data_IF_392280567443
#
_entry.id   IF_392280567443
#
_cell.length_a   1.000
_cell.length_b   1.000
_cell.length_c   1.000
_cell.angle_alpha   90.00
_cell.angle_beta   90.00
_cell.angle_gamma   90.00
#
_symmetry.space_group_name_H-M   'P 1'
#
loop_
_entity.id
_entity.type
_entity.pdbx_description
1 polymer ?
#
# COMPACT_ATOMS: atom_id res chain seq x y z
N UNK A 1 -11.42 5.11 -18.17
CA UNK A 1 -12.64 4.68 -18.67
C UNK A 1 -13.83 4.53 -17.94
N UNK A 2 -14.83 5.04 -17.54
CA UNK A 2 -15.85 4.87 -16.63
C UNK A 2 -16.00 3.56 -16.25
N UNK A 3 -16.12 2.69 -15.11
CA UNK A 3 -16.03 1.82 -14.99
C UNK A 3 -18.03 1.75 -14.48
N UNK A 4 -18.91 1.19 -15.41
CA UNK A 4 -19.88 0.74 -15.18
C UNK A 4 -20.25 -0.48 -14.22
N UNK A 5 -20.86 0.05 -13.54
CA UNK A 5 -21.07 -1.30 -12.50
C UNK A 5 -21.61 -2.54 -13.09
N UNK A 6 -20.99 -3.43 -13.06
CA UNK A 6 -21.19 -5.07 -13.59
C UNK A 6 -22.38 -5.24 -12.46
N UNK A 7 -23.54 -5.45 -12.74
CA UNK A 7 -24.65 -5.44 -11.87
C UNK A 7 -25.20 -6.67 -10.29
N UNK A 8 -23.43 -7.00 -10.26
CA UNK A 8 -23.45 -7.99 -9.34
C UNK A 8 -22.62 -7.61 -8.42
N UNK A 9 -21.81 -6.56 -8.25
CA UNK A 9 -21.38 -6.09 -7.19
C UNK A 9 -22.09 -5.62 -6.58
N UNK A 10 -21.37 -5.54 -4.89
CA UNK A 10 -22.26 -5.58 -3.67
C UNK A 10 -21.45 -4.27 -3.55
N UNK A 11 -22.35 -3.11 -2.85
CA UNK A 11 -22.56 -2.17 -2.18
C UNK A 11 -21.10 -1.57 -1.49
N UNK A 12 -20.40 -0.63 -0.75
CA UNK A 12 -19.29 -0.62 -0.27
C UNK A 12 -19.33 -0.48 1.17
N UNK A 13 -18.50 -1.42 1.36
CA UNK A 13 -18.90 -1.94 3.08
C UNK A 13 -19.90 -2.99 3.50
N UNK A 14 -20.20 -3.77 2.32
CA UNK A 14 -20.88 -5.06 2.55
C UNK A 14 -19.90 -6.08 2.47
N UNK A 15 -20.52 -7.00 4.15
CA UNK A 15 -19.55 -8.25 4.05
C UNK A 15 -19.72 -9.13 3.10
N UNK A 16 -18.43 -9.40 2.36
CA UNK A 16 -18.33 -10.54 1.09
C UNK A 16 -17.93 -11.79 1.74
N UNK A 17 -17.86 -12.32 3.05
CA UNK A 17 -17.10 -13.42 3.35
C UNK A 17 -15.93 -12.97 4.55
N UNK A 18 -15.01 -14.08 5.05
CA UNK A 18 -14.28 -14.40 6.03
C UNK A 18 -13.17 -14.88 5.04
N UNK A 19 -11.76 -14.28 5.63
CA UNK A 19 -9.96 -14.77 5.56
C UNK A 19 -10.47 -16.17 7.15
N UNK A 20 -9.46 -17.13 7.06
CA UNK A 20 -8.89 -18.00 7.74
C UNK A 20 -8.37 -17.09 9.47
N UNK A 21 -9.28 -17.92 10.08
CA UNK A 21 -9.86 -17.05 11.88
C UNK A 21 -10.60 -15.62 11.84
N UNK A 22 -11.20 -15.64 10.51
CA UNK A 22 -12.59 -15.17 10.70
C UNK A 22 -12.51 -13.46 10.24
N UNK A 23 -11.49 -13.23 10.19
CA UNK A 23 -10.95 -12.25 9.25
C UNK A 23 -12.74 -11.47 8.35
N UNK A 24 -13.42 -10.28 8.35
CA UNK A 24 -13.96 -9.95 7.29
C UNK A 24 -13.09 -9.46 5.84
N UNK A 25 -13.82 -9.93 4.82
CA UNK A 25 -13.65 -8.99 3.76
C UNK A 25 -14.81 -8.73 3.38
N UNK A 26 -14.66 -7.16 2.79
CA UNK A 26 -15.37 -6.35 2.66
C UNK A 26 -15.59 -5.67 0.97
N UNK A 27 -16.84 -5.41 0.39
CA UNK A 27 -16.54 -4.97 -0.71
C UNK A 27 -16.11 -3.75 -0.68
N UNK A 28 -14.83 -3.21 -1.68
CA UNK A 28 -14.68 -1.53 -1.99
C UNK A 28 -15.36 -0.89 -2.91
N UNK A 29 -16.29 -0.88 -3.58
CA UNK A 29 -16.81 -0.42 -4.55
C UNK A 29 -17.13 1.22 -4.09
N UNK A 30 -16.18 1.98 -4.44
CA UNK A 30 -16.52 3.25 -4.25
C UNK A 30 -17.50 3.89 -5.15
N UNK A 31 -17.88 3.15 -6.18
CA UNK A 31 -19.07 3.58 -6.95
C UNK A 31 -20.54 3.19 -6.62
N UNK A 32 -20.59 2.75 -5.56
CA UNK A 32 -21.70 2.79 -4.68
C UNK A 32 -22.30 3.63 -3.29
N UNK A 33 -20.68 4.56 -3.33
CA UNK A 33 -20.98 6.18 -2.18
C UNK A 33 -21.54 6.85 -2.68
N UNK A 34 -22.42 7.49 -1.84
CA UNK A 34 -23.04 8.93 -2.00
C UNK A 34 -21.77 10.16 -2.16
N UNK A 35 -22.06 10.38 -3.59
CA UNK A 35 -20.70 11.72 -3.90
C UNK A 35 -20.35 12.88 -2.62
N UNK A 36 -21.77 13.06 -1.64
CA UNK A 36 -21.67 13.83 -0.68
C UNK A 36 -20.71 13.33 0.99
N UNK A 37 -20.44 12.16 0.55
CA UNK A 37 -20.01 11.56 1.91
C UNK A 37 -18.82 12.32 1.48
N UNK A 38 -17.51 13.19 2.81
CA UNK A 38 -16.52 13.69 2.33
C UNK A 38 -15.97 12.98 3.30
N UNK A 39 -16.36 12.81 4.36
CA UNK A 39 -15.77 12.71 5.91
C UNK A 39 -14.79 11.37 5.76
N UNK A 40 -13.69 12.02 5.41
CA UNK A 40 -12.10 11.52 5.30
C UNK A 40 -11.80 10.34 6.83
N UNK A 41 -12.17 11.26 7.51
CA UNK A 41 -12.08 10.31 8.77
C UNK A 41 -12.94 9.22 8.98
N UNK A 42 -14.04 8.87 8.65
CA UNK A 42 -14.93 7.87 8.28
C UNK A 42 -14.49 6.55 7.56
N UNK A 43 -13.66 7.08 7.04
CA UNK A 43 -12.88 5.92 5.62
C UNK A 43 -11.52 5.11 6.66
N UNK A 44 -10.99 5.73 8.13
CA UNK A 44 -10.25 5.34 8.03
C UNK A 44 -10.81 3.14 8.94
N UNK A 45 -10.13 2.72 9.01
CA UNK A 45 -10.34 1.68 9.88
C UNK A 45 -9.52 1.56 10.73
N UNK A 46 -9.99 1.06 11.63
CA UNK A 46 -9.66 0.96 13.17
C UNK A 46 -9.59 -0.30 14.18
N UNK A 47 -8.84 -1.13 14.54
CA UNK A 47 -9.10 -2.16 15.86
C UNK A 47 -8.43 -1.34 17.28
N UNK A 48 -9.47 -1.31 18.10
CA UNK A 48 -9.21 -0.15 19.12
C UNK A 48 -8.65 0.77 19.01
N UNK A 49 -6.98 1.18 19.28
CA UNK A 49 -6.32 2.81 19.03
C UNK A 49 -5.79 2.29 17.65
N UNK A 50 -5.45 0.79 17.19
CA UNK A 50 -5.09 0.58 16.08
C UNK A 50 -5.35 0.94 14.72
N UNK A 51 -4.28 1.57 13.72
CA UNK A 51 -5.42 2.02 12.59
C UNK A 51 -4.45 1.04 11.46
N UNK A 52 -5.82 0.51 11.13
CA UNK A 52 -5.56 -0.74 10.12
C UNK A 52 -5.62 -0.22 8.63
N UNK A 53 -6.06 0.88 8.18
CA UNK A 53 -5.90 1.44 6.64
C UNK A 53 -7.63 1.89 6.46
N UNK A 54 -7.21 2.68 5.62
CA UNK A 54 -8.22 2.83 4.69
C UNK A 54 -9.31 1.83 4.06
N UNK A 55 -10.69 2.22 4.54
CA UNK A 55 -11.98 0.99 4.42
C UNK A 55 -11.83 0.97 2.88
N UNK A 56 -11.99 0.17 1.76
CA UNK A 56 -11.79 -1.21 2.34
C UNK A 56 -10.63 -2.03 1.43
N UNK A 57 -8.91 -0.92 1.41
CA UNK A 57 -8.01 -1.17 0.79
C UNK A 57 -7.81 -2.56 0.40
N UNK A 58 -6.68 -2.94 0.07
CA UNK A 58 -6.16 -4.40 -0.25
C UNK A 58 -4.92 -4.28 1.26
N UNK A 59 -4.28 -2.89 1.42
CA UNK A 59 -3.63 -2.99 2.60
C UNK A 59 -4.28 -2.55 3.88
N UNK A 60 -5.36 -2.50 3.90
CA UNK A 60 -6.08 -2.53 5.32
C UNK A 60 -6.73 -3.28 5.60
N UNK A 61 -6.83 -4.62 4.77
CA UNK A 61 -7.32 -6.18 4.66
C UNK A 61 -6.01 -6.66 5.39
N UNK A 62 -4.71 -7.04 4.52
CA UNK A 62 -4.06 -7.46 5.18
C UNK A 62 -3.24 -6.61 6.47
N UNK A 63 -2.74 -5.68 6.92
CA UNK A 63 -2.91 -5.06 8.23
C UNK A 63 -3.51 -5.85 9.22
N UNK A 64 -4.71 -5.68 9.11
CA UNK A 64 -5.76 -6.18 9.74
C UNK A 64 -5.95 -7.74 9.62
N UNK A 65 -5.51 -8.49 9.06
CA UNK A 65 -5.38 -10.36 9.17
C UNK A 65 -4.12 -10.55 9.80
N UNK A 66 -3.03 -9.93 9.60
CA UNK A 66 -2.00 -10.05 10.35
C UNK A 66 -2.26 -9.55 12.32
N UNK A 67 -2.83 -8.66 12.19
CA UNK A 67 -3.06 -8.09 13.23
C UNK A 67 -4.08 -8.92 14.24
N UNK A 68 -4.94 -9.48 13.81
CA UNK A 68 -6.24 -9.88 14.74
C UNK A 68 -5.55 -11.20 14.48
N UNK A 69 -4.71 -12.26 13.96
CA UNK A 69 -4.60 -13.83 13.68
C UNK A 69 -3.26 -13.72 14.72
N UNK A 70 -2.06 -12.90 14.31
CA UNK A 70 -0.69 -12.35 14.82
C UNK A 70 -0.83 -11.79 15.62
N UNK A 71 -0.84 -10.78 16.21
CA UNK A 71 -0.79 -9.41 16.90
C UNK A 71 0.17 -8.54 16.19
N UNK A 72 0.59 -8.54 15.01
CA UNK A 72 1.50 -8.10 14.63
C UNK A 72 1.23 -6.73 12.75
N UNK A 73 2.01 -5.47 13.10
CA UNK A 73 1.36 -5.39 11.75
C UNK A 73 2.66 -4.60 11.07
N UNK A 74 2.38 -3.90 9.45
CA UNK A 74 3.55 -3.72 9.03
C UNK A 74 3.33 -1.77 9.29
N UNK A 75 4.21 -0.95 8.81
CA UNK A 75 4.32 0.40 8.83
C UNK A 75 3.41 1.00 8.16
N UNK A 76 2.58 2.35 8.46
CA UNK A 76 2.04 3.15 7.14
C UNK A 76 2.49 3.17 5.58
N UNK A 77 2.02 2.73 4.41
CA UNK A 77 2.71 3.28 3.03
C UNK A 77 1.76 3.73 2.18
N UNK A 78 2.37 4.20 1.31
CA UNK A 78 1.24 5.10 0.89
C UNK A 78 0.90 4.08 -0.86
N UNK A 79 1.29 3.23 -1.15
CA UNK A 79 1.27 2.29 -1.81
C UNK A 79 1.55 0.30 -1.53
N UNK A 80 0.45 -0.38 -2.05
CA UNK A 80 0.85 -1.88 -1.65
C UNK A 80 2.12 -1.87 -1.77
N UNK A 81 2.52 -1.82 -3.09
CA UNK A 81 3.77 -2.45 -3.67
C UNK A 81 5.04 -2.07 -2.70
N UNK A 82 4.99 -0.79 -2.05
CA UNK A 82 5.57 -0.46 -0.84
C UNK A 82 6.03 -1.45 0.10
N UNK A 83 5.12 -2.20 0.18
CA UNK A 83 5.51 -3.30 1.51
C UNK A 83 7.05 -4.59 1.11
N UNK A 84 6.46 -4.47 -0.13
CA UNK A 84 7.85 -5.36 -0.35
C UNK A 84 9.39 -4.69 -0.06
N UNK A 85 9.39 -3.37 0.21
CA UNK A 85 10.76 -2.77 0.59
C UNK A 85 10.60 -2.51 2.37
N UNK A 86 9.83 -3.26 2.55
CA UNK A 86 9.35 -3.37 4.29
C UNK A 86 10.82 -5.07 4.62
N UNK A 87 11.67 -4.19 6.01
CA UNK A 87 11.91 -5.51 6.43
C UNK A 87 11.41 -5.93 8.10
N UNK A 88 10.78 -5.32 8.67
CA UNK A 88 10.32 -5.54 9.87
C UNK A 88 8.66 -5.50 10.06
N UNK A 89 7.98 -5.93 11.07
CA UNK A 89 6.91 -5.75 11.85
C UNK A 89 7.01 -5.41 12.96
N UNK A 90 6.14 -4.69 13.61
CA UNK A 90 5.29 -4.30 14.85
C UNK A 90 4.86 -5.19 15.35
N UNK A 91 5.15 -6.16 16.73
CA UNK A 91 4.40 -6.33 17.33
C UNK A 91 3.89 -5.63 18.52
N UNK A 92 2.64 -5.65 18.47
CA UNK A 92 1.58 -4.47 18.82
C UNK A 92 1.11 -4.33 20.53
N UNK A 93 1.63 -5.91 21.31
CA UNK A 93 1.02 -6.05 22.79
C UNK A 93 2.72 -5.53 23.61
N UNK A 94 3.80 -4.96 22.38
CA UNK A 94 4.84 -4.98 23.49
C UNK A 94 5.86 -3.93 22.62
N UNK A 95 5.13 -3.53 21.23
CA UNK A 95 6.02 -2.59 20.27
C UNK A 95 7.42 -3.45 20.09
N UNK A 96 7.37 -4.76 20.22
CA UNK A 96 8.63 -5.21 19.68
C UNK A 96 8.93 -5.15 18.08
N UNK A 97 9.72 -5.15 17.21
CA UNK A 97 10.32 -5.16 16.22
C UNK A 97 10.76 -6.44 15.62
N UNK A 98 10.34 -7.08 15.16
CA UNK A 98 10.00 -8.42 14.12
C UNK A 98 11.01 -8.60 12.69
N UNK A 99 11.57 -9.32 12.49
CA UNK A 99 12.50 -9.13 11.04
C UNK A 99 11.07 -9.73 10.08
N UNK A 100 11.40 -9.04 9.36
CA UNK A 100 10.32 -9.31 8.27
C UNK A 100 11.40 -10.04 6.42
N UNK A 101 11.07 -10.93 5.92
CA UNK A 101 11.87 -11.39 4.77
C UNK A 101 11.19 -10.99 3.34
N UNK A 102 11.86 -10.62 2.38
CA UNK A 102 11.11 -10.68 1.40
C UNK A 102 12.13 -11.53 0.41
N UNK A 103 10.99 -12.28 -0.54
CA UNK A 103 11.48 -13.43 -1.34
C UNK A 103 10.71 -13.09 -2.66
N UNK A 104 11.73 -13.21 -3.79
CA UNK A 104 11.45 -12.67 -5.03
C UNK A 104 10.28 -13.84 -5.70
N UNK A 105 9.61 -14.04 -6.70
CA UNK A 105 8.74 -14.97 -7.48
C UNK A 105 9.83 -15.42 -8.00
N UNK A 106 9.51 -17.30 -8.36
CA UNK A 106 10.39 -17.90 -8.44
C UNK A 106 11.79 -18.30 -7.40
N UNK A 107 11.44 -17.88 -6.16
CA UNK A 107 12.47 -18.24 -5.00
C UNK A 107 12.54 -19.70 -4.56
N UNK A 108 13.54 -20.16 -3.90
CA UNK A 108 13.45 -21.86 -3.74
C UNK A 108 12.94 -21.21 -2.25
N UNK A 109 12.95 -20.40 -1.77
CA UNK A 109 11.87 -20.32 0.04
C UNK A 109 10.50 -20.67 -1.02
N UNK A 110 9.38 -21.59 -0.51
CA UNK A 110 8.29 -21.57 -0.52
C UNK A 110 7.72 -20.89 -0.46
N UNK A 111 6.38 -20.02 -0.92
CA UNK A 111 5.36 -19.46 -0.46
C UNK A 111 4.95 -20.23 1.08
N UNK A 112 4.22 -19.28 1.74
CA UNK A 112 3.87 -20.21 3.14
C UNK A 112 2.23 -19.34 4.03
N UNK A 113 1.34 -19.99 4.11
CA UNK A 113 0.09 -19.90 5.01
C UNK A 113 0.41 -18.67 5.79
N UNK A 114 -0.19 -17.71 5.49
CA UNK A 114 -0.35 -16.22 5.87
C UNK A 114 0.78 -15.14 5.44
N UNK A 115 1.70 -15.79 4.86
CA UNK A 115 2.75 -14.66 4.14
C UNK A 115 2.03 -13.75 3.42
N UNK A 116 2.11 -12.64 3.60
CA UNK A 116 2.17 -11.42 2.51
C UNK A 116 2.71 -11.80 1.02
N UNK A 117 1.82 -11.71 0.19
CA UNK A 117 1.65 -11.40 -1.27
C UNK A 117 2.03 -10.14 -2.16
N UNK A 118 2.73 -9.94 -2.55
CA UNK A 118 2.90 -8.87 -3.19
C UNK A 118 3.20 -8.73 -4.74
N UNK A 119 2.15 -7.42 -5.46
CA UNK A 119 2.50 -7.34 -6.35
C UNK A 119 2.61 -5.71 -7.07
N UNK A 120 3.67 -5.18 -8.01
CA UNK A 120 4.09 -4.20 -8.38
C UNK A 120 3.37 -3.36 -9.04
N UNK A 121 3.45 -2.08 -9.25
CA UNK A 121 2.34 -0.99 -10.00
C UNK A 121 2.47 -1.12 -11.52
N UNK A 122 1.73 -1.81 -11.83
CA UNK A 122 1.39 -1.98 -13.51
C UNK A 122 0.38 -2.88 -14.38
N UNK A 123 -0.55 -2.83 -14.79
CA UNK A 123 -1.76 -3.45 -15.57
C UNK A 123 -2.78 -2.97 -14.68
N UNK A 124 -3.40 -4.38 -14.34
CA UNK A 124 -4.96 -3.98 -13.71
C UNK A 124 -4.21 -3.25 -12.12
N UNK A 125 -3.51 -3.47 -11.60
CA UNK A 125 -2.77 -3.13 -10.51
C UNK A 125 -2.30 -1.47 -10.62
N UNK A 126 -2.23 -0.83 -11.66
CA UNK A 126 -1.93 0.62 -12.32
C UNK A 126 -0.97 0.81 -11.71
N UNK A 127 -0.97 1.90 -10.76
CA UNK A 127 -0.14 2.84 -9.54
C UNK A 127 -0.15 2.07 -8.69
N UNK A 128 -1.02 1.34 -7.71
CA UNK A 128 -1.22 1.27 -6.58
C UNK A 128 -0.31 -0.32 -6.10
N UNK A 129 -0.26 -1.05 -7.39
CA UNK A 129 0.10 -2.63 -6.91
C UNK A 129 -0.89 -3.18 -5.98
N UNK A 130 -0.61 -4.36 -5.38
CA UNK A 130 -1.45 -4.81 -4.70
C UNK A 130 -1.11 -5.68 -3.68
N UNK A 131 -1.90 -6.08 -2.34
CA UNK A 131 -1.06 -6.58 -1.48
C UNK A 131 -2.25 -7.95 -1.04
N UNK A 132 -2.04 -8.87 -1.10
CA UNK A 132 -2.74 -10.14 -0.73
C UNK A 132 -2.38 -11.44 0.52
N UNK A 133 -2.99 -12.00 1.15
CA UNK A 133 -2.48 -12.76 2.21
C UNK A 133 -2.45 -14.65 1.37
N UNK A 134 -1.55 -14.88 1.58
CA UNK A 134 -1.66 -16.69 0.91
C UNK A 134 -2.48 -17.59 2.57
N UNK A 135 -3.54 -17.92 2.19
CA UNK A 135 -4.20 -18.92 2.94
C UNK A 135 -4.19 -20.09 2.96
N UNK A 136 -3.70 -20.73 1.81
CA UNK A 136 -3.32 -22.21 1.30
C UNK A 136 -2.79 -22.41 0.91
N UNK A 137 -1.35 -23.27 0.68
CA UNK A 137 -0.52 -24.24 -0.12
C UNK A 137 -1.30 -25.22 -0.76
N UNK A 138 -1.55 -25.58 -1.62
CA UNK A 138 -1.62 -26.90 -2.65
C UNK A 138 -0.54 -27.55 -3.59
N UNK A 139 -0.58 -28.40 -3.84
CA UNK A 139 0.32 -28.99 -4.97
C UNK A 139 0.54 -28.36 -6.35
N UNK A 140 -0.29 -27.90 -6.60
CA UNK A 140 -0.04 -26.97 -7.98
C UNK A 140 -0.91 -25.85 -7.96
N UNK A 141 -0.69 -25.03 -6.88
CA UNK A 141 -1.75 -23.75 -6.49
C UNK A 141 -1.37 -23.18 -4.93
N UNK A 142 -2.22 -22.35 -5.06
CA UNK A 142 -1.93 -21.28 -3.67
C UNK A 142 -3.47 -21.09 -3.52
N UNK A 143 -3.73 -20.76 -2.32
CA UNK A 143 -5.18 -19.41 -2.16
C UNK A 143 -5.13 -18.30 -1.24
N UNK A 144 -5.40 -17.66 -1.92
CA UNK A 144 -5.40 -16.09 -1.41
C UNK A 144 -6.55 -15.86 -0.67
N UNK A 145 -6.65 -14.96 0.19
CA UNK A 145 -7.69 -13.51 0.55
C UNK A 145 -6.58 -12.57 0.47
N UNK A 146 -7.68 -11.24 -0.49
CA UNK A 146 -7.59 -9.97 -0.57
C UNK A 146 -9.29 -8.90 -0.31
N UNK A 147 -8.18 -7.61 -0.37
CA UNK A 147 -9.50 -6.99 -0.61
C UNK A 147 -9.45 -5.64 -2.06
N UNK A 148 -10.48 -5.39 -2.64
CA UNK A 148 -10.06 -4.12 -3.27
C UNK A 148 -10.08 -5.14 -5.02
N UNK A 149 -10.64 -6.19 -5.14
CA UNK A 149 -10.30 -7.12 -6.31
C UNK A 149 -11.65 -7.25 -6.69
N UNK A 150 -12.45 -8.67 -5.92
CA UNK A 150 -13.56 -9.12 -5.98
C UNK A 150 -14.80 -8.09 -4.88
N UNK A 151 -15.54 -8.05 -5.53
CA UNK A 151 -16.47 -6.65 -4.98
C UNK A 151 -18.11 -8.03 -4.91
N UNK A 152 -18.27 -9.03 -5.18
CA UNK A 152 -19.10 -9.85 -5.16
C UNK A 152 -19.21 -10.95 -3.47
N UNK A 153 -20.20 -11.34 -3.13
CA UNK A 153 -20.29 -12.25 -1.94
C UNK A 153 -19.17 -13.80 -2.26
N UNK A 154 -18.90 -13.81 -1.69
CA UNK A 154 -17.81 -15.74 -1.58
C UNK A 154 -19.02 -16.66 -0.96
N UNK A 155 -19.08 -17.56 -1.97
CA UNK A 155 -19.43 -18.51 -1.86
C UNK A 155 -19.48 -19.13 -0.08
N UNK A 156 -20.67 -19.30 0.30
CA UNK A 156 -20.59 -20.28 2.17
C UNK A 156 -19.60 -20.76 2.35
N UNK A 157 -18.86 -20.81 3.65
CA UNK A 157 -17.29 -21.43 3.93
C UNK A 157 -16.05 -21.15 3.17
N UNK A 158 -16.61 -21.10 1.76
CA UNK A 158 -14.76 -20.50 1.75
C UNK A 158 -14.47 -19.19 2.32
N UNK A 159 -13.30 -19.23 2.27
CA UNK A 159 -12.33 -18.56 2.97
C UNK A 159 -10.96 -17.84 2.18
N UNK A 160 -11.08 -17.83 0.98
CA UNK A 160 -10.20 -17.50 0.00
C UNK A 160 -11.01 -16.74 -1.29
N UNK A 161 -10.51 -15.51 -2.10
CA UNK A 161 -10.59 -14.91 -3.15
C UNK A 161 -10.46 -15.22 -4.64
N UNK A 162 -9.31 -15.80 -4.57
CA UNK A 162 -8.75 -16.31 -6.18
C UNK A 162 -7.49 -17.60 -5.60
N UNK A 163 -7.32 -18.56 -6.63
CA UNK A 163 -6.59 -19.67 -6.59
C UNK A 163 -5.41 -18.60 -7.56
N UNK A 164 -4.15 -18.78 -7.54
CA UNK A 164 -2.92 -18.77 -8.22
C UNK A 164 -2.61 -20.14 -8.67
N UNK A 165 -1.76 -20.52 -9.73
CA UNK A 165 -1.10 -21.38 -10.41
C UNK A 165 -0.03 -21.29 -9.89
N UNK A 166 0.43 -22.29 -8.86
CA UNK A 166 2.19 -22.78 -8.41
C UNK A 166 2.82 -23.18 -9.33
N UNK A 167 3.90 -23.15 -10.07
CA UNK A 167 4.62 -24.21 -10.81
C UNK A 167 5.98 -23.80 -9.87
N UNK A 168 6.62 -25.46 -9.76
CA UNK A 168 7.76 -25.59 -9.01
C UNK A 168 8.74 -26.71 -10.05
N UNK A 169 9.65 -25.61 -10.37
CA UNK A 169 10.87 -26.30 -11.17
C UNK A 169 11.82 -26.19 -10.63
N UNK A 170 12.89 -27.24 -10.36
CA UNK A 170 14.22 -27.23 -10.00
C UNK A 170 14.16 -26.67 -8.28
N UNK A 171 12.99 -26.96 -7.46
CA UNK A 171 13.24 -26.34 -6.29
C UNK A 171 13.01 -24.76 -6.23
N UNK A 172 12.61 -24.33 -7.45
CA UNK A 172 12.00 -23.22 -7.01
C UNK A 172 10.27 -22.88 -7.43
N UNK A 173 9.98 -21.98 -6.51
CA UNK A 173 8.49 -22.14 -6.70
C UNK A 173 7.60 -20.57 -7.67
N UNK A 174 7.28 -20.76 -8.42
CA UNK A 174 6.36 -19.31 -9.45
C UNK A 174 5.25 -19.02 -9.10
N UNK A 175 4.41 -18.35 -8.93
CA UNK A 175 3.19 -17.71 -8.87
C UNK A 175 2.92 -17.33 -10.39
N UNK A 176 1.81 -17.61 -10.68
CA UNK A 176 1.09 -17.20 -11.90
C UNK A 176 0.17 -16.44 -11.84
N UNK A 177 -0.43 -15.21 -11.49
CA UNK A 177 -1.17 -14.58 -11.47
C UNK A 177 -2.50 -14.76 -12.10
N UNK A 178 -3.94 -14.19 -12.29
CA UNK A 178 -4.97 -14.75 -12.86
C UNK A 178 -4.97 -13.53 -14.01
N UNK A 179 -4.23 -12.10 -14.12
CA UNK A 179 -4.11 -11.33 -14.94
C UNK A 179 -2.89 -11.52 -15.87
N UNK A 180 -2.81 -11.08 -16.64
CA UNK A 180 -2.10 -11.33 -17.93
C UNK A 180 -0.84 -10.24 -17.86
N UNK A 181 -1.39 -8.82 -17.34
CA UNK A 181 -1.02 -7.89 -17.57
C UNK A 181 0.15 -7.06 -15.98
N UNK A 182 -0.22 -8.04 -15.15
CA UNK A 182 0.36 -8.24 -13.94
C UNK A 182 1.90 -8.29 -13.50
N UNK A 183 2.25 -8.11 -12.79
CA UNK A 183 3.75 -8.68 -12.23
C UNK A 183 3.51 -8.90 -10.28
N UNK A 184 3.82 -10.21 -10.31
CA UNK A 184 3.97 -10.46 -8.69
C UNK A 184 5.37 -9.96 -8.22
N UNK A 185 5.57 -9.51 -7.36
CA UNK A 185 6.94 -9.32 -6.71
C UNK A 185 7.73 -10.43 -6.04
N UNK A 186 6.53 -11.08 -5.35
CA UNK A 186 7.27 -11.92 -4.28
C UNK A 186 6.38 -12.22 -3.06
N UNK A 187 6.55 -12.94 -2.19
CA UNK A 187 5.70 -12.84 -0.76
C UNK A 187 7.31 -12.70 0.38
N UNK A 188 6.56 -12.38 1.54
CA UNK A 188 7.22 -12.11 2.56
C UNK A 188 6.73 -12.73 3.57
N UNK A 189 7.67 -12.94 4.57
CA UNK A 189 7.59 -14.41 5.32
C UNK A 189 8.08 -13.59 6.98
N UNK A 190 7.62 -13.49 8.07
CA UNK A 190 8.02 -13.03 9.76
C UNK A 190 9.18 -14.14 9.88
N UNK A 191 10.49 -13.75 10.23
CA UNK A 191 11.66 -15.10 9.91
C UNK A 191 13.09 -14.11 10.51
N UNK A 192 13.65 -14.84 11.19
CA UNK A 192 14.88 -14.75 11.17
C UNK A 192 16.01 -15.49 10.29
N UNK A 193 15.62 -16.27 9.25
CA UNK A 193 15.98 -17.04 7.99
C UNK A 193 15.82 -16.22 7.21
N UNK A 194 17.20 -15.57 7.00
CA UNK A 194 17.63 -14.80 5.80
C UNK A 194 17.94 -15.57 4.35
N UNK A 195 17.95 -17.01 4.47
CA UNK A 195 18.28 -17.72 3.35
C UNK A 195 17.26 -17.45 1.90
N UNK A 196 17.91 -17.09 0.59
CA UNK A 196 16.89 -16.82 -0.17
C UNK A 196 16.59 -15.54 -0.21
N UNK A 197 16.60 -15.16 0.74
CA UNK A 197 15.97 -13.35 1.03
C UNK A 197 16.59 -12.60 -0.12
N UNK A 198 15.85 -11.68 -0.32
CA UNK A 198 16.59 -10.13 -1.08
C UNK A 198 17.04 -9.32 0.19
N UNK A 199 18.01 -8.66 -0.38
CA UNK A 199 18.79 -7.56 0.57
C UNK A 199 17.36 -6.54 0.67
N UNK A 200 17.37 -5.42 1.94
CA UNK A 200 16.88 -4.11 1.52
C UNK A 200 17.18 -3.40 0.54
N UNK A 201 16.59 -3.21 -0.38
CA UNK A 201 16.46 -1.91 -1.11
C UNK A 201 17.12 -0.45 -1.08
N UNK A 202 18.33 -0.03 -1.96
CA UNK A 202 19.23 0.66 -1.43
C UNK A 202 18.55 1.92 -2.30
N UNK A 203 18.07 3.16 -2.11
CA UNK A 203 17.87 4.58 -3.23
C UNK A 203 19.22 4.95 -4.04
N UNK A 204 19.10 4.89 -4.69
CA UNK A 204 20.42 5.79 -5.86
C UNK A 204 20.80 7.21 -5.06
N UNK A 205 21.76 7.55 -4.61
CA UNK A 205 22.16 8.59 -3.84
C UNK A 205 22.31 10.11 -4.96
N UNK A 206 21.58 9.78 -6.68
CA UNK A 206 21.08 10.80 -7.63
C UNK A 206 19.62 10.92 -6.99
N UNK A 207 18.82 10.09 -6.53
CA UNK A 207 17.60 10.41 -6.66
C UNK A 207 17.14 11.20 -4.94
N UNK A 208 18.36 11.18 -4.29
CA UNK A 208 18.69 11.84 -2.87
C UNK A 208 18.96 13.14 -3.10
N UNK A 209 19.17 13.73 -4.47
CA UNK A 209 19.68 15.07 -4.72
C UNK A 209 18.51 16.52 -4.41
N UNK A 210 18.95 17.62 -3.49
CA UNK A 210 18.15 18.12 -3.15
C UNK A 210 18.41 19.31 -4.48
N UNK A 211 17.71 20.13 -5.66
CA UNK A 211 18.31 20.78 -6.27
C UNK A 211 17.92 22.03 -6.12
N UNK A 212 18.18 23.39 -6.42
CA UNK A 212 17.77 24.69 -6.13
C UNK A 212 17.05 24.74 -7.91
N UNK A 213 16.18 25.48 -7.78
CA UNK A 213 15.34 26.20 -8.60
C UNK A 213 15.06 27.67 -8.64
N UNK A 214 14.95 28.03 -9.77
CA UNK A 214 14.26 29.59 -9.30
C UNK A 214 12.82 29.68 -10.98
N UNK A 215 12.06 30.64 -9.87
CA UNK A 215 10.90 30.98 -10.79
C UNK A 215 11.61 32.29 -11.65
N UNK A 216 11.02 32.38 -12.94
CA UNK A 216 11.00 34.17 -13.25
C UNK A 216 10.40 35.36 -12.75
N UNK A 217 11.41 35.88 -12.64
CA UNK A 217 11.04 37.57 -12.42
C UNK A 217 10.09 38.39 -12.64
N UNK A 218 8.75 38.51 -12.54
CA UNK A 218 7.53 39.39 -13.34
C UNK A 218 7.08 40.49 -11.92
N UNK A 219 7.63 40.27 -10.97
CA UNK A 219 7.26 40.84 -10.05
C UNK A 219 6.17 40.25 -8.85
N UNK A 220 5.83 38.92 -9.10
CA UNK A 220 5.01 38.26 -8.28
C UNK A 220 5.40 38.38 -6.85
N UNK A 221 5.95 38.73 -6.16
CA UNK A 221 6.03 38.68 -4.86
C UNK A 221 6.68 39.75 -4.39
N UNK A 222 6.23 41.26 -5.47
CA UNK A 222 6.63 42.50 -5.05
C UNK A 222 5.24 43.43 -4.14
N UNK A 223 5.56 43.42 -3.06
CA UNK A 223 4.42 44.47 -1.90
C UNK A 223 3.69 43.42 -1.85
N UNK A 224 2.56 43.02 -1.48
CA UNK A 224 2.13 42.65 -0.67
C UNK A 224 0.99 41.24 -0.98
N UNK A 225 2.11 40.48 -1.10
CA UNK A 225 1.42 38.79 -1.80
C UNK A 225 0.75 37.80 -1.23
N UNK A 226 0.61 38.39 -0.02
CA UNK A 226 -0.18 37.67 1.24
C UNK A 226 -1.24 38.24 0.94
N UNK A 227 -2.72 37.35 1.77
CA UNK A 227 -3.68 37.74 1.54
C UNK A 227 -3.81 38.39 3.33
N UNK A 228 -3.38 39.49 3.40
CA UNK A 228 -4.11 40.22 5.16
C UNK A 228 -5.92 40.05 5.53
N UNK A 229 -6.38 39.86 4.56
CA UNK A 229 -7.69 39.49 4.86
C UNK A 229 -7.82 38.07 5.43
N UNK A 230 -7.20 36.93 5.15
CA UNK A 230 -7.32 35.69 5.87
C UNK A 230 -6.21 35.93 7.51
N UNK A 231 -7.19 35.54 8.12
CA UNK A 231 -6.58 35.77 9.90
C UNK A 231 -5.61 35.20 9.90
N UNK A 232 -5.26 34.08 9.23
CA UNK A 232 -3.99 33.63 9.47
C UNK A 232 -2.79 34.03 8.79
N UNK A 233 -3.06 34.59 7.65
CA UNK A 233 -1.96 35.18 6.91
C UNK A 233 -1.77 36.72 7.34
N UNK A 234 -2.72 36.97 8.13
CA UNK A 234 -2.28 38.51 8.76
C UNK A 234 -1.64 38.54 10.13
N UNK A 235 -1.99 37.30 10.86
CA UNK A 235 -1.31 36.95 11.58
C UNK A 235 0.41 36.75 11.27
N UNK A 236 0.86 36.42 10.24
CA UNK A 236 2.06 35.96 10.17
C UNK A 236 2.76 36.95 9.16
N UNK A 237 2.17 37.75 8.40
CA UNK A 237 2.35 39.46 7.83
C UNK A 237 2.87 40.18 9.27
N UNK A 238 1.78 40.23 10.64
CA UNK A 238 2.37 41.08 11.74
C UNK A 238 3.79 40.20 12.31
N UNK A 239 3.92 38.91 12.29
CA UNK A 239 5.16 39.20 12.79
C UNK A 239 6.37 39.16 12.01
N UNK A 240 6.03 38.85 10.81
CA UNK A 240 7.22 38.43 9.49
C UNK A 240 7.12 39.16 8.72
N UNK A 241 6.54 39.69 8.24
CA UNK A 241 6.11 41.26 7.31
C UNK A 241 5.71 40.08 5.74
N UNK A 242 5.70 40.35 4.66
CA UNK A 242 5.37 40.07 3.44
C UNK A 242 6.86 39.27 2.85
N UNK A 243 7.68 38.49 3.72
CA UNK A 243 8.54 37.89 3.45
C UNK A 243 8.81 36.55 4.34
N UNK A 244 8.91 35.50 3.44
CA UNK A 244 9.44 33.84 3.56
C UNK A 244 10.48 33.37 3.70
N UNK A 245 11.43 34.23 2.83
CA UNK A 245 12.93 34.18 3.14
C UNK A 245 13.64 35.23 2.30
N UNK A 246 15.36 35.16 1.98
CA UNK A 246 15.67 36.42 1.46
C UNK A 246 15.72 36.52 -0.21
N UNK A 247 15.16 35.05 -0.59
CA UNK A 247 15.10 35.34 -2.34
C UNK A 247 13.25 34.56 -2.49
N UNK A 248 12.51 35.13 -2.89
CA UNK A 248 10.95 34.59 -2.87
C UNK A 248 11.19 33.98 -4.08
N UNK A 249 12.02 33.98 -5.03
CA UNK A 249 12.03 33.43 -6.73
C UNK A 249 13.08 32.38 -5.92
N UNK A 250 13.87 32.17 -5.71
CA UNK A 250 14.18 30.47 -5.12
C UNK A 250 13.40 29.48 -4.71
N UNK A 251 13.57 28.31 -5.18
CA UNK A 251 12.93 27.23 -4.06
C UNK A 251 13.37 26.13 -4.66
N UNK A 252 13.44 24.92 -3.89
CA UNK A 252 14.03 23.35 -3.98
C UNK A 252 13.46 22.52 -4.43
N UNK A 253 13.58 21.65 -5.15
CA UNK A 253 13.00 20.54 -5.55
C UNK A 253 13.90 19.04 -5.71
N UNK A 254 12.94 18.34 -4.94
CA UNK A 254 13.58 16.40 -4.88
C UNK A 254 12.76 15.70 -5.64
N UNK A 255 13.40 14.88 -5.99
CA UNK A 255 12.64 13.92 -6.62
C UNK A 255 11.88 13.26 -5.84
N UNK A 256 10.57 12.46 -6.67
CA UNK A 256 9.20 11.95 -5.83
C UNK A 256 10.04 10.36 -4.86
N UNK A 257 11.16 10.05 -5.33
CA UNK A 257 11.09 8.73 -5.07
C UNK A 257 12.40 8.93 -3.64
N UNK A 258 12.88 10.65 -3.47
CA UNK A 258 13.07 10.98 -2.27
C UNK A 258 12.39 10.59 -0.86
N UNK A 259 10.49 11.00 -1.20
CA UNK A 259 9.71 11.13 0.13
C UNK A 259 8.95 9.42 0.02
N UNK A 260 9.17 8.86 -0.70
CA UNK A 260 8.58 7.50 -0.60
C UNK A 260 9.50 6.15 -0.32
N UNK A 261 10.74 6.29 -0.25
CA UNK A 261 11.29 5.37 0.13
C UNK A 261 11.30 4.52 -0.23
N UNK A 262 10.83 3.85 -1.50
CA UNK A 262 11.01 2.85 -2.15
C UNK A 262 11.42 2.96 -3.55
N UNK A 263 12.03 1.70 -3.80
CA UNK A 263 12.95 1.34 -5.25
C UNK A 263 12.05 1.32 -6.23
N UNK A 264 12.23 1.77 -7.19
CA UNK A 264 11.77 1.41 -9.05
C UNK A 264 12.79 0.43 -9.03
N UNK A 265 12.27 -1.21 -9.46
CA UNK A 265 12.39 -1.92 -10.56
C UNK A 265 12.84 -1.27 -11.39
N UNK A 266 13.91 0.04 -12.82
CA UNK A 266 13.96 -0.07 -14.00
C UNK A 266 13.75 -1.38 -14.44
N UNK A 267 12.88 -0.96 -15.31
CA UNK A 267 12.16 -1.28 -16.90
C UNK A 267 13.21 -1.02 -17.89
#
# INVERSE_FOLDING_TARGET
>A
MSKGTTSQDAPFGTLLGYAPGGVAIYSSDYSSLDPRDDDDAAFRSYIDDEYMGHKWQCVEFARRFLFLNYGVVFTDVGMAWEIFSLRFLREVVNDNILPLQAFPNGSPRAPEAGALLIWQKGGEFNETGHVAIITQLLDNKIRIAEQNVVHTPLPPGQQWTRELEMVVENGCYTLCDTFDDTTILGWMIQTDDTQYSLSQPDIANQSLAIRGARLPEKGQFDGQWLDERDPLQKAYVQANGHVINQDPYQYFNDHRERRTGAYQSDQ
#
